data_IF_590065160168
#
_entry.id   IF_590065160168
#
_cell.length_a   1.000
_cell.length_b   1.000
_cell.length_c   1.000
_cell.angle_alpha   90.00
_cell.angle_beta   90.00
_cell.angle_gamma   90.00
#
_symmetry.space_group_name_H-M   'P 1'
#
loop_
_entity.id
_entity.type
_entity.pdbx_description
1 polymer ?
#
# COMPACT_ATOMS: atom_id res chain seq x y z
N UNK A 1 -11.47 -9.63 -37.72
CA UNK A 1 -10.27 -11.03 -36.94
C UNK A 1 -9.71 -10.61 -36.05
N UNK A 2 -9.65 -11.47 -34.70
CA UNK A 2 -9.05 -11.01 -33.75
C UNK A 2 -8.94 -10.07 -32.49
N UNK A 3 -10.79 -10.46 -31.96
CA UNK A 3 -10.51 -10.03 -30.54
C UNK A 3 -9.39 -10.44 -29.46
N UNK A 4 -8.68 -9.49 -29.67
CA UNK A 4 -7.87 -10.04 -27.87
C UNK A 4 -8.82 -9.73 -26.81
N UNK A 5 -9.46 -10.49 -26.23
CA UNK A 5 -9.60 -10.75 -24.85
C UNK A 5 -8.84 -10.52 -24.11
N UNK A 6 -9.01 -9.51 -23.59
CA UNK A 6 -8.11 -9.03 -22.12
C UNK A 6 -8.24 -10.01 -21.52
N UNK A 7 -7.09 -10.69 -20.72
CA UNK A 7 -7.38 -11.41 -19.44
C UNK A 7 -8.12 -10.94 -18.27
N UNK A 8 -9.53 -11.05 -18.15
CA UNK A 8 -9.88 -10.67 -16.90
C UNK A 8 -8.68 -11.24 -15.46
N UNK A 9 -8.10 -10.60 -14.99
CA UNK A 9 -7.55 -10.96 -13.78
C UNK A 9 -8.94 -11.24 -13.34
N UNK A 10 -8.58 -12.96 -12.47
CA UNK A 10 -9.25 -13.44 -11.76
C UNK A 10 -8.99 -12.95 -10.57
N UNK A 11 -10.32 -12.45 -9.98
CA UNK A 11 -10.36 -11.67 -8.57
C UNK A 11 -10.69 -12.87 -7.95
N UNK A 12 -9.52 -14.15 -7.39
CA UNK A 12 -9.83 -15.06 -6.50
C UNK A 12 -9.54 -14.24 -5.23
N UNK A 13 -10.56 -14.41 -4.25
CA UNK A 13 -10.24 -13.82 -2.57
C UNK A 13 -8.67 -14.74 -2.51
N UNK A 14 -8.04 -13.38 -1.64
CA UNK A 14 -6.61 -14.24 -0.93
C UNK A 14 -7.30 -15.23 -0.25
N UNK A 15 -6.27 -16.07 -0.10
CA UNK A 15 -6.63 -17.21 0.85
C UNK A 15 -6.43 -16.96 2.53
N UNK A 16 -7.64 -17.62 3.13
CA UNK A 16 -7.62 -17.36 4.79
C UNK A 16 -5.39 -17.23 5.00
N UNK A 17 -5.35 -18.51 4.66
CA UNK A 17 -3.82 -19.16 5.01
C UNK A 17 -2.64 -18.00 4.83
N UNK A 18 -2.83 -17.44 3.74
CA UNK A 18 -1.91 -16.53 3.01
C UNK A 18 -2.56 -15.31 3.61
N UNK A 19 -3.45 -14.95 4.26
CA UNK A 19 -4.34 -13.92 4.91
C UNK A 19 -3.58 -13.94 6.33
N UNK A 20 -3.81 -14.98 7.02
CA UNK A 20 -3.34 -14.83 8.38
C UNK A 20 -1.80 -14.85 8.45
N UNK A 21 -0.70 -15.20 7.53
CA UNK A 21 0.44 -15.21 7.34
C UNK A 21 0.80 -13.06 6.90
N UNK A 22 0.12 -13.01 6.34
CA UNK A 22 0.83 -11.92 5.88
C UNK A 22 0.00 -10.70 7.33
N UNK A 23 -0.53 -10.89 7.58
CA UNK A 23 -1.30 -10.29 9.64
C UNK A 23 0.17 -10.54 10.36
N UNK A 24 0.27 -12.30 10.33
CA UNK A 24 1.35 -12.17 11.72
C UNK A 24 2.73 -11.09 11.14
N UNK A 25 3.00 -11.54 9.99
CA UNK A 25 4.20 -10.94 9.51
C UNK A 25 4.35 -9.51 9.21
N UNK A 26 3.10 -8.43 9.38
CA UNK A 26 3.17 -7.36 9.58
C UNK A 26 3.03 -7.06 11.07
N UNK A 27 2.43 -7.40 12.20
CA UNK A 27 2.32 -8.01 13.48
C UNK A 27 4.35 -7.73 13.97
N UNK A 28 4.72 -8.76 12.94
CA UNK A 28 6.31 -9.51 13.47
C UNK A 28 7.26 -7.61 13.04
N UNK A 29 6.77 -7.58 11.96
CA UNK A 29 7.97 -6.06 11.59
C UNK A 29 7.82 -5.00 12.05
N UNK A 30 6.22 -5.53 12.41
CA UNK A 30 5.72 -3.84 13.56
C UNK A 30 6.54 -3.65 15.02
N UNK A 31 7.48 -4.56 15.51
CA UNK A 31 8.12 -4.65 16.75
C UNK A 31 9.23 -4.02 16.35
N UNK A 32 9.65 -3.79 14.95
CA UNK A 32 11.05 -3.04 13.91
C UNK A 32 10.79 -2.01 13.78
N UNK A 33 9.56 -1.24 14.04
CA UNK A 33 9.41 0.14 13.98
C UNK A 33 10.21 1.40 15.04
N UNK A 34 10.84 2.21 14.24
CA UNK A 34 11.53 3.51 14.87
C UNK A 34 10.90 4.13 14.98
N UNK A 35 9.89 4.26 15.65
CA UNK A 35 9.09 5.31 16.08
C UNK A 35 9.58 6.36 17.31
N UNK A 36 10.76 6.64 17.78
CA UNK A 36 10.98 7.37 19.41
C UNK A 36 10.17 8.54 19.56
N UNK A 37 8.99 9.72 18.73
CA UNK A 37 8.12 10.59 18.88
C UNK A 37 6.98 10.58 18.64
N UNK A 38 6.42 9.61 17.77
CA UNK A 38 4.48 9.54 18.20
C UNK A 38 4.77 8.07 18.89
N UNK A 39 5.58 7.43 19.41
CA UNK A 39 5.34 5.67 20.05
C UNK A 39 4.54 5.03 19.00
N UNK A 40 3.98 5.33 17.78
CA UNK A 40 2.77 4.89 16.97
C UNK A 40 3.66 3.96 15.91
N UNK A 41 3.36 2.63 16.27
CA UNK A 41 4.00 1.77 15.78
C UNK A 41 3.18 0.91 14.56
N UNK A 42 3.88 1.12 13.38
CA UNK A 42 2.95 0.67 12.20
C UNK A 42 3.58 -0.71 11.55
N UNK A 43 3.27 -1.87 11.12
CA UNK A 43 4.04 -2.59 10.27
C UNK A 43 3.13 -3.13 9.06
N UNK A 44 3.42 -3.64 7.70
CA UNK A 44 3.14 -3.31 6.88
C UNK A 44 3.66 -4.62 5.99
N UNK A 45 3.04 -5.79 5.53
CA UNK A 45 3.27 -6.83 4.84
C UNK A 45 2.44 -6.66 3.53
N UNK A 46 3.09 -6.86 2.19
CA UNK A 46 3.11 -6.35 0.99
C UNK A 46 3.18 -8.22 -0.13
N UNK A 47 1.87 -8.82 -0.06
CA UNK A 47 1.94 -9.96 -1.38
C UNK A 47 1.93 -9.25 -2.83
N UNK A 48 2.97 -10.11 -3.22
CA UNK A 48 3.29 -9.58 -4.80
C UNK A 48 2.31 -10.76 -5.68
N UNK A 49 2.36 -10.37 -6.70
CA UNK A 49 1.56 -11.33 -7.86
C UNK A 49 2.24 -12.71 -7.89
N UNK A 50 3.58 -12.73 -7.96
CA UNK A 50 4.37 -14.02 -7.72
C UNK A 50 4.14 -14.62 -6.24
N UNK A 51 3.42 -14.32 -5.31
CA UNK A 51 3.21 -14.81 -3.93
C UNK A 51 4.26 -14.38 -3.44
N UNK A 52 5.16 -13.88 -3.12
CA UNK A 52 6.91 -13.02 -2.12
C UNK A 52 5.82 -12.27 -1.55
N UNK A 53 6.25 -12.42 0.01
CA UNK A 53 5.92 -11.12 0.89
C UNK A 53 6.64 -10.18 1.55
N UNK A 54 6.98 -8.86 1.01
CA UNK A 54 7.31 -8.10 1.56
C UNK A 54 6.85 -6.88 2.73
N UNK A 55 7.75 -7.03 3.78
CA UNK A 55 7.81 -6.31 5.16
C UNK A 55 8.32 -5.01 5.08
N UNK A 56 7.99 -4.34 6.29
CA UNK A 56 8.24 -3.07 6.53
C UNK A 56 7.33 -2.23 7.58
N UNK A 57 8.24 -1.35 8.17
CA UNK A 57 7.80 -0.76 9.62
C UNK A 57 7.38 0.67 9.58
N UNK A 58 7.23 1.55 10.35
CA UNK A 58 7.23 2.63 10.31
C UNK A 58 8.96 3.40 11.01
N UNK A 59 9.48 4.21 10.01
CA UNK A 59 10.72 4.87 10.37
C UNK A 59 10.37 6.51 10.52
N UNK A 60 10.74 6.99 12.04
CA UNK A 60 10.52 8.14 12.01
C UNK A 60 11.79 9.31 12.29
N UNK A 61 11.97 10.43 11.85
CA UNK A 61 13.35 11.05 11.74
C UNK A 61 12.69 12.74 12.96
N UNK A 62 14.13 13.12 13.22
CA UNK A 62 13.92 14.55 14.20
C UNK A 62 13.32 15.11 13.07
N UNK A 63 13.60 15.51 11.60
CA UNK A 63 12.56 16.15 10.78
C UNK A 63 11.52 15.58 10.06
N UNK A 64 10.42 15.79 10.88
CA UNK A 64 9.22 15.34 10.58
C UNK A 64 8.53 14.70 8.93
N UNK A 65 9.25 15.50 8.07
CA UNK A 65 8.67 15.32 7.10
C UNK A 65 9.99 14.13 6.16
N UNK A 66 11.16 14.03 6.94
CA UNK A 66 11.99 12.66 6.30
C UNK A 66 11.45 11.35 6.76
N UNK A 67 10.30 11.23 7.72
CA UNK A 67 9.95 9.95 8.30
C UNK A 67 9.12 9.14 6.81
N UNK A 68 9.16 7.81 7.35
CA UNK A 68 8.50 6.78 6.17
C UNK A 68 7.72 6.32 6.44
N UNK A 69 6.58 5.98 6.57
CA UNK A 69 5.47 4.89 6.35
C UNK A 69 6.14 3.46 6.57
N UNK A 70 5.18 2.31 7.22
CA UNK A 70 5.53 0.94 7.06
C UNK A 70 5.20 0.59 5.17
N UNK A 71 3.96 0.97 5.15
CA UNK A 71 3.83 0.97 3.99
C UNK A 71 4.49 1.05 2.48
N UNK A 72 5.19 2.36 2.42
CA UNK A 72 5.90 2.71 1.57
C UNK A 72 7.51 1.90 1.55
N UNK A 73 8.01 1.40 2.93
CA UNK A 73 9.23 1.08 3.28
C UNK A 73 8.75 -1.01 2.53
N UNK A 74 7.78 -1.12 2.85
CA UNK A 74 7.28 -2.29 2.02
C UNK A 74 7.55 -2.48 0.78
N UNK A 75 6.79 -1.22 -0.08
CA UNK A 75 6.91 -1.22 -1.25
C UNK A 75 8.54 -1.10 -1.65
N UNK A 76 8.76 0.25 -1.38
CA UNK A 76 10.01 0.28 -1.60
C UNK A 76 11.22 -0.43 -1.92
N UNK A 77 11.30 -1.99 -0.93
CA UNK A 77 11.86 -3.04 -0.56
C UNK A 77 12.00 -3.75 -1.73
N UNK A 78 10.27 -4.12 -1.85
CA UNK A 78 9.62 -4.73 -3.29
C UNK A 78 10.19 -3.96 -4.65
N UNK A 79 10.01 -2.87 -4.64
CA UNK A 79 10.52 -2.45 -5.76
C UNK A 79 12.01 -2.14 -6.55
N UNK A 80 12.80 -2.19 -4.95
CA UNK A 80 14.14 -2.22 -5.48
C UNK A 80 14.34 -3.35 -5.42
N UNK A 81 14.09 -4.89 -5.34
CA UNK A 81 14.14 -6.14 -5.97
C UNK A 81 13.60 -6.30 -6.98
N UNK A 82 12.93 -5.60 -7.45
CA UNK A 82 12.53 -5.54 -8.84
C UNK A 82 11.33 -6.07 -9.33
N UNK A 83 10.17 -6.00 -8.14
CA UNK A 83 8.57 -6.49 -7.77
C UNK A 83 8.22 -5.16 -8.24
N UNK A 84 7.05 -5.03 -9.19
CA UNK A 84 6.13 -3.86 -9.22
C UNK A 84 5.13 -4.12 -9.52
N UNK A 85 4.36 -5.30 -9.46
CA UNK A 85 2.86 -6.23 -9.70
C UNK A 85 2.54 -6.88 -8.03
N UNK A 86 1.19 -6.06 -7.39
CA UNK A 86 1.22 -6.10 -6.25
C UNK A 86 -0.37 -7.07 -6.04
N UNK A 87 -0.38 -7.58 -5.43
CA UNK A 87 -1.69 -8.14 -5.12
C UNK A 87 -2.77 -8.29 -3.85
N UNK A 88 -1.90 -7.67 -3.25
CA UNK A 88 -2.30 -7.24 -1.55
C UNK A 88 -1.56 -6.41 -0.30
N UNK A 89 -1.79 -5.65 0.70
CA UNK A 89 -0.92 -5.08 1.46
C UNK A 89 -1.55 -5.11 2.54
N UNK A 90 -1.46 -5.79 3.72
CA UNK A 90 -2.09 -5.55 5.21
C UNK A 90 -0.77 -5.06 5.95
N UNK A 91 -1.84 -3.76 6.96
CA UNK A 91 -1.43 -2.83 7.66
C UNK A 91 -1.83 -3.13 9.31
N UNK A 92 -0.92 -2.95 10.19
CA UNK A 92 -1.23 -3.76 11.59
C UNK A 92 -0.45 -2.49 12.38
N UNK A 93 -1.29 -1.85 13.27
CA UNK A 93 -0.62 -0.86 13.86
C UNK A 93 -1.23 -1.26 15.57
N UNK A 94 -1.01 -0.36 16.49
CA UNK A 94 -1.27 -0.81 17.62
C UNK A 94 -3.10 -0.17 17.97
N UNK A 95 -3.81 0.14 17.66
CA UNK A 95 -4.90 0.77 17.81
C UNK A 95 -5.93 -0.46 17.89
N UNK A 96 -6.50 -0.34 19.52
CA UNK A 96 -7.86 -1.45 19.57
C UNK A 96 -8.95 -0.90 18.91
N UNK A 97 -9.18 0.14 19.14
CA UNK A 97 -11.02 1.04 19.01
C UNK A 97 -11.05 0.86 17.20
N UNK A 98 -10.16 1.01 16.24
CA UNK A 98 -10.22 1.46 14.88
C UNK A 98 -9.12 0.70 14.29
N UNK A 99 -9.81 0.94 13.07
CA UNK A 99 -8.68 -0.02 11.74
C UNK A 99 -7.90 0.68 11.35
N UNK A 100 -6.22 0.50 10.95
CA UNK A 100 -5.77 1.51 10.61
C UNK A 100 -5.60 2.09 9.32
N UNK A 101 -5.99 3.00 8.80
CA UNK A 101 -6.16 3.29 7.25
C UNK A 101 -4.45 4.37 7.12
N UNK A 102 -4.24 3.65 5.74
CA UNK A 102 -3.01 4.21 5.23
C UNK A 102 -3.49 5.40 4.97
N UNK A 103 -2.20 6.80 5.22
CA UNK A 103 -2.18 8.04 5.21
C UNK A 103 -2.28 8.40 3.42
N UNK A 104 -2.77 9.64 3.41
CA UNK A 104 -2.84 10.12 1.83
C UNK A 104 -2.16 9.64 0.60
N UNK A 105 -0.34 10.11 1.52
CA UNK A 105 0.90 9.68 1.23
C UNK A 105 1.31 8.34 0.28
N UNK A 106 0.72 7.65 1.48
CA UNK A 106 0.78 5.35 0.72
C UNK A 106 -0.48 5.41 0.19
N UNK A 107 -1.32 5.65 -0.13
CA UNK A 107 -2.41 5.61 -0.96
C UNK A 107 -2.01 5.86 -2.27
N UNK A 108 -1.42 7.19 -2.20
CA UNK A 108 -0.93 7.68 -4.01
C UNK A 108 0.25 6.74 -4.35
N UNK A 109 0.63 6.34 -3.04
CA UNK A 109 1.81 5.78 -3.60
C UNK A 109 1.91 4.23 -3.96
N UNK A 110 0.70 3.73 -3.49
CA UNK A 110 -0.02 2.04 -3.84
C UNK A 110 -0.38 3.30 -5.38
N UNK A 111 -1.27 3.63 -5.60
CA UNK A 111 -1.87 4.02 -6.62
C UNK A 111 -1.07 3.87 -7.51
N UNK A 112 0.16 4.39 -7.72
CA UNK A 112 1.47 4.35 -9.29
C UNK A 112 1.60 2.91 -9.61
N UNK A 113 1.22 1.92 -8.56
CA UNK A 113 1.53 0.27 -9.02
C UNK A 113 0.15 -0.12 -9.05
N UNK A 114 -0.93 0.45 -9.84
CA UNK A 114 -2.36 0.27 -9.95
C UNK A 114 -2.91 0.31 -8.74
N UNK A 115 -4.47 0.41 -8.82
CA UNK A 115 -5.71 0.84 -8.25
C UNK A 115 -6.49 -0.29 -7.56
N UNK A 116 -6.48 -1.31 -8.87
CA UNK A 116 -7.20 -2.63 -8.63
C UNK A 116 -6.90 -3.46 -7.58
N UNK A 117 -6.39 -3.54 -6.55
CA UNK A 117 -5.28 -4.78 -5.42
C UNK A 117 -6.01 -3.99 -4.06
N UNK A 118 -5.76 -4.99 -3.43
CA UNK A 118 -6.51 -5.38 -1.78
C UNK A 118 -5.66 -4.45 -1.05
N UNK A 119 -6.38 -4.04 -0.14
CA UNK A 119 -5.92 -3.06 1.40
C UNK A 119 -6.78 -3.84 2.58
N UNK A 120 -6.44 -4.53 3.07
CA UNK A 120 -6.45 -4.90 4.58
C UNK A 120 -6.14 -4.00 5.61
N UNK A 121 -6.89 -3.40 6.43
CA UNK A 121 -6.57 -2.63 7.35
C UNK A 121 -7.24 -3.13 8.52
N UNK A 122 -5.96 -3.21 9.32
CA UNK A 122 -6.38 -4.39 10.76
C UNK A 122 -6.15 -3.97 12.34
N UNK A 123 -6.75 -4.63 13.00
CA UNK A 123 -6.65 -4.11 14.28
C UNK A 123 -6.14 -5.64 15.08
N UNK A 124 -5.38 -5.13 16.19
CA UNK A 124 -4.72 -6.02 17.43
C UNK A 124 -5.35 -7.73 17.17
N UNK A 125 -6.87 -7.22 17.19
CA UNK A 125 -7.22 -8.73 17.46
C UNK A 125 -8.01 -9.48 16.04
N UNK A 126 -6.18 -9.02 15.13
CA UNK A 126 -6.79 -9.94 13.71
C UNK A 126 -7.79 -9.62 13.34
N UNK A 127 -8.64 -8.92 13.26
CA UNK A 127 -9.93 -8.09 12.78
C UNK A 127 -9.93 -7.13 11.58
N UNK A 128 -9.98 -7.01 10.27
CA UNK A 128 -9.64 -6.58 9.29
C UNK A 128 -11.17 -5.92 8.59
N UNK A 129 -10.47 -4.68 7.53
CA UNK A 129 -11.55 -4.16 6.83
C UNK A 129 -10.81 -4.18 5.23
N UNK A 130 -11.51 -4.68 4.78
CA UNK A 130 -11.00 -4.77 3.28
C UNK A 130 -11.59 -4.28 2.58
N UNK A 131 -10.03 -3.43 1.74
CA UNK A 131 -10.79 -2.02 0.87
C UNK A 131 -9.70 -2.42 -0.48
N UNK A 132 -10.27 -1.96 -1.45
CA UNK A 132 -9.39 -1.77 -2.63
C UNK A 132 -8.79 -0.35 -2.79
N UNK A 133 -7.32 -0.17 -3.49
CA UNK A 133 -6.66 1.25 -3.43
C UNK A 133 -7.28 2.11 -3.90
N UNK A 134 -8.61 2.18 -5.30
CA UNK A 134 -9.63 2.78 -5.60
C UNK A 134 -10.45 3.02 -4.55
N UNK A 135 -11.11 2.31 -3.95
CA UNK A 135 -12.11 2.67 -2.99
C UNK A 135 -10.90 3.58 -1.88
N UNK A 136 -9.88 3.66 -1.58
CA UNK A 136 -9.10 4.72 -1.03
C UNK A 136 -9.15 5.59 -0.76
N UNK A 137 -8.58 5.88 -2.18
CA UNK A 137 -8.31 6.89 -3.34
C UNK A 137 -9.08 7.33 -4.86
N UNK A 138 -10.54 7.35 -4.81
CA UNK A 138 -11.44 7.97 -5.04
C UNK A 138 -10.97 8.86 -6.40
N UNK A 139 -10.56 8.78 -7.72
CA UNK A 139 -10.86 9.88 -8.44
C UNK A 139 -9.18 10.71 -8.60
N UNK A 140 -8.11 9.23 -8.43
CA UNK A 140 -7.11 9.59 -8.01
C UNK A 140 -6.31 10.28 -9.17
N UNK A 141 -4.86 11.38 -8.85
CA UNK A 141 -3.98 12.15 -9.46
C UNK A 141 -3.26 10.45 -9.93
N UNK A 142 -2.79 9.85 -11.48
CA UNK A 142 -1.72 9.44 -11.74
C UNK A 142 -0.91 9.76 -12.94
N UNK A 143 0.07 8.69 -13.82
CA UNK A 143 0.29 8.83 -14.89
C UNK A 143 -0.33 9.34 -15.65
N UNK A 144 -1.73 8.84 -16.49
CA UNK A 144 -2.60 8.88 -17.14
C UNK A 144 -2.39 10.39 -16.85
N UNK A 145 -2.50 11.36 -16.26
CA UNK A 145 -2.60 12.90 -15.78
C UNK A 145 -2.36 13.62 -16.65
N UNK A 146 -0.89 13.56 -16.48
CA UNK A 146 0.62 13.84 -16.89
C UNK A 146 0.56 14.05 -18.41
N UNK A 147 0.05 12.92 -19.15
CA UNK A 147 -0.47 12.96 -20.55
C UNK A 147 -1.71 13.66 -21.15
N UNK A 148 -2.39 14.41 -20.24
CA UNK A 148 -3.57 14.98 -20.45
C UNK A 148 -3.05 16.39 -21.29
N UNK A 149 -3.57 17.10 -22.78
CA UNK A 149 -3.70 18.24 -23.01
C UNK A 149 -3.63 19.20 -21.61
N UNK A 150 -2.64 19.87 -21.39
CA UNK A 150 -2.58 21.14 -20.32
C UNK A 150 -2.87 22.59 -21.41
N UNK A 151 -3.34 23.54 -20.10
CA UNK A 151 -3.67 24.92 -21.09
C UNK A 151 -2.11 25.41 -21.20
N UNK A 152 -1.85 26.15 -22.86
CA UNK A 152 -1.01 26.48 -23.12
C UNK A 152 -1.26 28.00 -22.36
N UNK A 153 -0.67 28.43 -22.03
CA UNK A 153 -0.26 29.70 -20.70
C UNK A 153 0.28 30.33 -22.62
N UNK A 154 0.02 30.93 -23.09
CA UNK A 154 1.13 32.32 -24.40
C UNK A 154 1.51 33.08 -23.11
N UNK A 155 3.27 33.07 -22.65
CA UNK A 155 3.64 34.03 -22.43
C UNK A 155 3.38 35.47 -23.02
N UNK A 156 2.24 36.61 -22.55
CA UNK A 156 2.55 37.49 -23.22
C UNK A 156 4.02 38.34 -22.57
N UNK A 157 4.61 38.80 -23.76
CA UNK A 157 5.88 39.85 -23.96
C UNK A 157 5.52 41.02 -23.01
#
# INVERSE_FOLDING_TARGET
TIMRRSKLHNNEALSEDMLKKMISEADKVKTHAYCPYSQFRVGAALLTTDHHIYTGCNVENACNNLGVCAERNAMAKAVSEGCRSFRAIVISSDLCEQFISPCGGCRQFMREFGANWDVYLTKPDSSYLKMTVDELLPISFGPEDLSMKKLQIQNGH
#
